data_IF_600494598990
#
_entry.id   IF_600494598990
#
_cell.length_a   1.000
_cell.length_b   1.000
_cell.length_c   1.000
_cell.angle_alpha   90.00
_cell.angle_beta   90.00
_cell.angle_gamma   90.00
#
_symmetry.space_group_name_H-M   'P 1'
#
loop_
_entity.id
_entity.type
_entity.pdbx_description
1 polymer ?
#
# COMPACT_ATOMS: atom_id res chain seq x y z
N UNK A 1 11.49 -15.57 -8.67
CA UNK A 1 11.31 -14.34 -9.75
C UNK A 1 10.49 -13.17 -9.28
N UNK A 2 9.08 -13.17 -9.31
CA UNK A 2 8.20 -12.19 -9.22
C UNK A 2 8.06 -11.63 -7.86
N UNK A 3 8.53 -11.33 -6.54
CA UNK A 3 8.77 -10.87 -5.54
C UNK A 3 9.12 -9.48 -5.55
N UNK A 4 9.85 -9.09 -6.39
CA UNK A 4 10.70 -8.09 -6.79
C UNK A 4 9.51 -7.04 -7.68
N UNK A 5 8.60 -8.08 -8.37
CA UNK A 5 8.16 -7.13 -9.14
C UNK A 5 6.65 -6.57 -8.70
N UNK A 6 6.36 -7.69 -7.91
CA UNK A 6 4.79 -7.09 -7.00
C UNK A 6 5.07 -6.08 -6.26
N UNK A 7 5.85 -5.96 -5.15
CA UNK A 7 6.55 -4.63 -4.35
C UNK A 7 6.96 -3.60 -5.38
N UNK A 8 7.53 -3.65 -6.21
CA UNK A 8 7.58 -2.50 -6.95
C UNK A 8 6.35 -1.66 -7.51
N UNK A 9 5.37 -2.93 -8.24
CA UNK A 9 4.35 -2.78 -8.36
C UNK A 9 3.09 -1.93 -7.12
N UNK A 10 3.17 -2.39 -6.21
CA UNK A 10 2.66 -1.80 -4.69
C UNK A 10 2.89 -0.61 -4.54
N UNK A 11 4.13 -0.52 -4.64
CA UNK A 11 5.16 0.97 -4.04
C UNK A 11 4.19 2.24 -5.56
N UNK A 12 4.44 1.32 -6.97
CA UNK A 12 4.07 2.77 -7.98
C UNK A 12 2.60 3.01 -7.83
N UNK A 13 2.19 2.28 -7.54
CA UNK A 13 0.24 2.33 -7.17
C UNK A 13 -0.44 2.63 -5.97
N UNK A 14 0.43 2.41 -4.83
CA UNK A 14 0.95 3.45 -3.91
C UNK A 14 0.84 5.00 -4.10
N UNK A 15 1.91 4.98 -4.70
CA UNK A 15 2.66 6.38 -5.33
C UNK A 15 1.76 7.38 -5.68
N UNK A 16 0.77 6.77 -7.33
CA UNK A 16 -0.22 6.86 -7.85
C UNK A 16 -1.44 7.92 -6.97
N UNK A 17 -1.81 6.84 -6.42
CA UNK A 17 -3.17 6.76 -5.23
C UNK A 17 -2.96 8.06 -4.60
N UNK A 18 -1.84 7.91 -3.93
CA UNK A 18 -0.93 9.06 -2.34
C UNK A 18 -0.81 10.38 -3.42
N UNK A 19 -0.57 10.79 -4.40
CA UNK A 19 -0.20 11.74 -5.14
C UNK A 19 1.03 12.12 -4.34
N UNK A 20 2.06 11.19 -4.70
CA UNK A 20 3.60 11.53 -3.53
C UNK A 20 4.19 10.66 -4.31
N UNK A 21 5.53 11.02 -4.49
CA UNK A 21 6.52 10.16 -5.02
C UNK A 21 7.06 9.38 -3.81
N UNK A 22 7.62 8.20 -4.36
CA UNK A 22 8.11 7.17 -3.64
C UNK A 22 9.71 7.45 -2.14
N UNK A 23 9.93 8.87 -2.35
CA UNK A 23 11.06 8.76 -1.98
C UNK A 23 10.09 9.55 -0.27
N UNK A 24 9.05 10.21 -0.74
CA UNK A 24 8.58 10.53 0.13
C UNK A 24 7.15 9.95 0.92
N UNK A 25 7.07 8.82 0.29
CA UNK A 25 6.18 8.03 1.17
C UNK A 25 6.72 6.22 1.91
N UNK A 26 7.90 6.09 1.32
CA UNK A 26 8.71 5.02 1.62
C UNK A 26 10.11 5.20 2.61
N UNK A 27 10.41 5.91 3.02
CA UNK A 27 11.58 6.92 3.99
C UNK A 27 11.30 6.42 5.20
N UNK A 28 12.47 6.43 6.32
CA UNK A 28 12.56 5.89 6.93
C UNK A 28 11.68 5.88 8.30
N UNK A 29 10.94 6.77 8.42
CA UNK A 29 10.36 7.21 9.53
C UNK A 29 8.73 7.67 8.85
N UNK A 30 8.67 7.80 7.44
CA UNK A 30 6.79 7.96 7.29
C UNK A 30 5.89 7.21 7.25
N UNK A 31 5.23 7.74 8.52
CA UNK A 31 3.99 7.32 9.40
C UNK A 31 2.66 7.48 7.94
N UNK A 32 1.44 6.66 8.66
CA UNK A 32 0.54 6.97 7.68
C UNK A 32 0.08 8.33 8.06
N UNK A 33 0.13 8.65 9.08
CA UNK A 33 0.03 10.31 9.58
C UNK A 33 0.63 11.46 8.73
N UNK A 34 1.93 10.62 8.37
CA UNK A 34 2.50 11.95 7.73
C UNK A 34 2.28 11.83 6.28
N UNK A 35 2.01 10.61 5.80
CA UNK A 35 1.20 10.66 4.16
C UNK A 35 0.16 11.71 3.84
N UNK A 36 -1.08 11.70 5.11
CA UNK A 36 -2.23 12.46 4.86
C UNK A 36 -1.29 13.52 4.74
N UNK A 37 -1.22 14.14 5.48
CA UNK A 37 -0.48 16.04 6.37
C UNK A 37 0.50 16.12 5.14
N UNK A 38 0.65 15.20 4.08
CA UNK A 38 2.03 15.58 2.90
C UNK A 38 1.47 15.27 1.89
N UNK A 39 0.50 14.76 1.44
CA UNK A 39 -0.27 14.58 0.40
C UNK A 39 -1.25 15.73 0.06
N UNK A 40 -1.19 15.87 -1.52
CA UNK A 40 -2.50 16.92 -1.43
C UNK A 40 -3.42 16.09 -1.99
N UNK A 41 -3.59 14.42 -2.30
CA UNK A 41 -5.07 13.93 -2.28
C UNK A 41 -5.39 13.40 -0.75
N UNK A 42 -4.97 13.86 0.39
CA UNK A 42 -5.39 13.24 1.46
C UNK A 42 -6.02 14.61 2.33
N UNK A 43 -7.24 14.42 2.81
CA UNK A 43 -6.82 15.34 3.73
C UNK A 43 -7.79 14.44 5.55
N UNK A 44 -7.74 13.48 5.41
CA UNK A 44 -8.16 12.35 6.42
C UNK A 44 -7.46 11.32 6.36
N UNK A 45 -7.96 10.20 7.55
CA UNK A 45 -7.77 8.83 7.13
C UNK A 45 -8.98 8.05 6.12
N UNK A 46 -9.70 8.32 5.86
CA UNK A 46 -10.65 8.14 4.36
C UNK A 46 -10.07 8.27 3.29
N UNK A 47 -9.57 9.31 3.30
CA UNK A 47 -8.24 8.88 2.16
C UNK A 47 -7.63 8.04 1.64
N UNK A 48 -7.08 7.70 2.92
CA UNK A 48 -5.74 7.10 2.72
C UNK A 48 -6.48 5.41 2.93
N UNK A 49 -7.51 5.15 3.38
CA UNK A 49 -7.76 4.02 3.18
C UNK A 49 -8.76 3.79 1.63
N UNK A 50 -9.26 4.94 1.46
CA UNK A 50 -9.10 4.48 -0.35
C UNK A 50 -8.23 4.39 -1.33
N UNK A 51 -7.07 5.18 -1.17
CA UNK A 51 -5.58 5.02 -1.72
C UNK A 51 -5.51 3.44 -1.42
N UNK A 52 -5.46 2.77 -0.44
CA UNK A 52 -4.90 1.50 0.00
C UNK A 52 -6.25 0.60 -0.76
N UNK A 53 -7.44 0.97 -0.87
CA UNK A 53 -8.19 0.09 -1.50
C UNK A 53 -8.55 -0.11 -2.86
N UNK A 54 -7.90 0.80 -3.89
CA UNK A 54 -7.26 1.39 -4.69
C UNK A 54 -6.51 0.36 -5.50
N UNK A 55 -5.26 0.72 -4.34
CA UNK A 55 -3.70 -0.32 -4.79
C UNK A 55 -4.47 -1.63 -4.61
N UNK A 56 -5.10 -2.34 -3.85
CA UNK A 56 -5.64 -3.79 -3.24
C UNK A 56 -6.58 -3.86 -4.56
N UNK A 57 -7.79 -3.04 -5.22
CA UNK A 57 -7.87 -3.36 -6.38
C UNK A 57 -7.31 -3.06 -7.71
N UNK A 58 -6.07 -2.61 -7.77
CA UNK A 58 -5.55 -2.99 -8.70
C UNK A 58 -4.61 -4.18 -8.99
N UNK A 59 -4.21 -4.51 -7.68
CA UNK A 59 -3.62 -5.88 -7.08
C UNK A 59 -4.49 -7.19 -7.38
N UNK A 60 -5.69 -6.98 -7.47
CA UNK A 60 -6.77 -7.97 -7.75
C UNK A 60 -6.84 -8.03 -8.96
N UNK A 61 -6.99 -7.04 -9.78
CA UNK A 61 -7.35 -6.97 -11.86
C UNK A 61 -6.14 -7.21 -12.04
N UNK A 62 -4.74 -6.94 -11.92
CA UNK A 62 -3.65 -8.03 -12.43
C UNK A 62 -3.19 -9.23 -11.92
N UNK A 63 -3.40 -9.56 -10.97
CA UNK A 63 -2.76 -10.54 -10.34
C UNK A 63 -3.67 -11.89 -9.53
N UNK A 64 -5.19 -11.12 -9.86
CA UNK A 64 -6.29 -12.15 -9.20
C UNK A 64 -6.18 -12.14 -7.69
N UNK A 65 -5.40 -11.51 -7.07
CA UNK A 65 -5.08 -11.51 -5.59
C UNK A 65 -6.05 -10.81 -4.29
N UNK A 66 -6.96 -11.20 -3.83
CA UNK A 66 -7.85 -10.46 -3.15
C UNK A 66 -7.19 -9.94 -1.82
N UNK A 67 -6.10 -9.05 -1.61
CA UNK A 67 -5.70 -8.98 -0.41
C UNK A 67 -6.51 -8.15 0.72
N UNK A 68 -6.69 -7.91 1.78
CA UNK A 68 -6.96 -7.36 2.95
C UNK A 68 -6.18 -6.85 4.27
N UNK A 69 -6.06 -5.49 3.85
CA UNK A 69 -5.00 -4.69 5.22
C UNK A 69 -5.92 -5.10 6.37
N UNK A 70 -5.39 -5.46 7.94
CA UNK A 70 -5.65 -5.18 8.87
C UNK A 70 -5.80 -4.04 9.17
N UNK A 71 -6.79 -3.47 10.29
CA UNK A 71 -6.73 -2.02 10.79
C UNK A 71 -5.13 -1.53 11.18
N UNK A 72 -4.35 -0.27 11.27
CA UNK A 72 -3.03 -0.32 11.61
C UNK A 72 -3.53 1.49 12.17
N UNK A 73 -2.77 1.45 13.03
CA UNK A 73 -2.84 2.71 13.93
C UNK A 73 -2.44 3.81 12.98
N UNK A 74 -2.30 5.10 12.87
CA UNK A 74 -1.81 6.34 12.05
C UNK A 74 -0.40 6.68 12.05
N UNK A 75 0.23 6.19 13.26
CA UNK A 75 1.90 5.90 13.70
C UNK A 75 2.43 5.04 13.10
N UNK A 76 1.48 4.04 12.33
CA UNK A 76 2.05 3.29 11.85
C UNK A 76 3.43 3.55 10.53
N UNK A 77 4.94 2.89 10.41
CA UNK A 77 5.36 3.43 9.51
C UNK A 77 4.99 2.92 8.47
N UNK A 78 4.90 3.30 6.89
CA UNK A 78 4.09 2.90 5.43
C UNK A 78 5.04 1.49 5.23
N UNK A 79 6.31 1.29 5.61
CA UNK A 79 7.45 0.52 5.44
C UNK A 79 6.65 -0.66 5.59
N UNK A 80 6.00 -0.41 7.14
CA UNK A 80 5.44 -1.91 7.99
C UNK A 80 4.32 -2.15 6.75
N UNK A 81 3.30 -1.21 6.62
CA UNK A 81 1.95 -1.34 5.99
C UNK A 81 2.40 -2.21 4.38
N UNK A 82 3.27 -1.66 3.94
CA UNK A 82 3.88 -2.25 2.46
C UNK A 82 4.15 -3.71 3.04
N UNK A 83 5.32 -3.99 3.67
CA UNK A 83 5.42 -5.83 4.08
C UNK A 83 4.39 -6.25 4.57
N UNK A 84 3.21 -5.75 5.16
CA UNK A 84 1.65 -6.39 5.66
C UNK A 84 0.97 -6.85 4.17
N UNK A 85 1.35 -5.72 3.21
CA UNK A 85 0.73 -5.98 2.28
C UNK A 85 0.97 -7.20 1.54
N UNK A 86 2.50 -7.44 1.20
CA UNK A 86 3.23 -8.35 0.67
C UNK A 86 2.59 -9.48 1.32
N UNK A 87 3.35 -9.54 2.40
CA UNK A 87 2.64 -11.17 3.33
C UNK A 87 1.26 -11.20 2.91
N UNK A 88 0.24 -10.46 2.86
CA UNK A 88 -1.24 -10.48 2.67
C UNK A 88 -1.64 -11.22 1.39
N UNK A 89 -0.58 -10.84 0.14
CA UNK A 89 -0.58 -11.19 -0.89
C UNK A 89 -0.06 -12.56 -1.76
N UNK A 90 1.41 -12.21 -0.71
CA UNK A 90 1.76 -14.41 -0.91
C UNK A 90 0.50 -14.86 -0.44
N UNK A 91 0.56 -14.62 0.73
CA UNK A 91 -0.80 -16.08 1.33
C UNK A 91 -1.84 -16.28 0.46
N UNK A 92 -2.72 -14.69 -0.59
CA UNK A 92 -3.57 -15.03 -1.38
C UNK A 92 -2.95 -15.94 -2.62
N UNK A 93 -1.66 -15.73 -2.88
CA UNK A 93 -1.55 -16.39 -4.37
C UNK A 93 -1.05 -18.21 -3.71
N UNK A 94 -0.71 -18.41 -2.44
CA UNK A 94 -0.38 -19.56 -2.06
C UNK A 94 -1.58 -20.32 -1.77
N UNK A 95 -3.12 -19.69 -1.34
CA UNK A 95 -4.18 -19.96 -1.28
C UNK A 95 -4.78 -20.78 -2.60
N UNK A 96 -4.54 -19.89 -3.49
CA UNK A 96 -5.13 -20.29 -4.90
C UNK A 96 -4.22 -21.00 -5.71
N UNK A 97 -2.97 -21.30 -5.73
CA UNK A 97 -1.95 -22.29 -6.33
C UNK A 97 -2.24 -23.81 -5.90
#
# INVERSE_FOLDING_TARGET
MMKTDVQSYLREKFAEHAGLPEDQLFGDDVTLATVIARSPRMTNSIDLMEAFARTANALRKEYGARVRLPAMPLDTPTTTVLRVFQEEFDRQREAVA
#
